data_IF_600737275350
#
_entry.id   IF_600737275350
#
_cell.length_a   1.000
_cell.length_b   1.000
_cell.length_c   1.000
_cell.angle_alpha   90.00
_cell.angle_beta   90.00
_cell.angle_gamma   90.00
#
_symmetry.space_group_name_H-M   'P 1'
#
loop_
_entity.id
_entity.type
_entity.pdbx_description
1 polymer ?
#
# COMPACT_ATOMS: atom_id res chain seq x y z
N UNK A 1 10.16 29.54 -1.02
CA UNK A 1 11.32 28.47 -0.24
C UNK A 1 11.08 28.25 1.05
N UNK A 2 12.28 29.90 1.41
CA UNK A 2 12.66 29.84 2.86
C UNK A 2 11.87 29.77 3.92
N UNK A 3 9.98 30.31 3.64
CA UNK A 3 9.33 30.01 4.58
C UNK A 3 9.30 28.78 4.90
N UNK A 4 9.35 27.54 3.98
CA UNK A 4 9.07 26.17 4.61
C UNK A 4 10.50 25.48 5.43
N UNK A 5 11.78 26.46 4.64
CA UNK A 5 12.51 25.29 5.85
C UNK A 5 13.34 26.00 6.55
N UNK A 6 12.45 27.94 7.04
CA UNK A 6 12.32 28.03 8.46
C UNK A 6 11.60 27.71 9.11
N UNK A 7 9.89 27.24 8.69
CA UNK A 7 9.59 26.24 9.54
C UNK A 7 9.69 24.97 9.69
N UNK A 8 10.44 24.33 9.29
CA UNK A 8 11.06 22.76 9.47
C UNK A 8 12.18 23.24 10.03
N UNK A 9 13.20 23.90 10.31
CA UNK A 9 14.51 24.44 11.32
C UNK A 9 13.73 24.62 12.57
N UNK A 10 12.67 25.66 12.11
CA UNK A 10 12.31 26.41 13.51
C UNK A 10 11.28 25.44 14.42
N UNK A 11 10.90 24.28 13.94
CA UNK A 11 10.42 23.19 14.03
C UNK A 11 10.81 21.35 14.83
N UNK A 12 12.23 21.85 14.23
CA UNK A 12 13.34 20.72 14.34
C UNK A 12 12.86 19.41 13.53
N UNK A 13 12.22 19.48 12.20
CA UNK A 13 11.98 18.25 11.00
C UNK A 13 12.98 18.22 10.33
N UNK A 14 13.26 16.78 10.26
CA UNK A 14 14.79 16.24 9.53
C UNK A 14 14.56 16.26 7.96
N UNK A 15 13.11 15.35 8.04
CA UNK A 15 13.08 15.45 6.30
C UNK A 15 11.61 16.54 5.60
N UNK A 16 11.99 17.08 4.44
CA UNK A 16 11.12 17.33 4.02
C UNK A 16 10.84 16.71 2.30
N UNK A 17 9.93 16.03 2.53
CA UNK A 17 9.33 14.45 1.30
C UNK A 17 8.73 16.01 0.21
N UNK A 18 9.00 16.29 -0.73
CA UNK A 18 8.61 17.27 -1.77
C UNK A 18 7.68 16.24 -2.35
N UNK A 19 6.95 16.69 -4.18
CA UNK A 19 5.42 15.95 -4.12
C UNK A 19 6.00 14.28 -4.97
N UNK A 20 6.22 13.43 -4.07
CA UNK A 20 6.19 12.49 -4.31
C UNK A 20 4.49 12.15 -4.54
N UNK A 21 4.25 11.60 -5.82
CA UNK A 21 3.01 12.13 -6.46
C UNK A 21 1.76 11.62 -5.47
N UNK A 22 2.00 11.15 -4.30
CA UNK A 22 0.90 11.37 -3.66
C UNK A 22 1.59 11.66 -1.87
N UNK A 23 1.12 12.12 -1.47
CA UNK A 23 1.77 12.06 0.14
C UNK A 23 1.41 11.26 0.91
N UNK A 24 2.02 10.38 1.08
CA UNK A 24 1.61 9.18 2.43
C UNK A 24 1.47 9.44 3.66
N UNK A 25 1.45 11.14 4.47
CA UNK A 25 1.11 11.26 5.28
C UNK A 25 0.67 12.54 5.27
N UNK A 26 -0.27 13.36 4.96
CA UNK A 26 -0.94 15.01 5.53
C UNK A 26 -0.04 15.61 4.49
N UNK A 27 -1.06 16.42 3.75
CA UNK A 27 -0.78 17.40 3.04
C UNK A 27 0.67 18.05 2.00
N UNK A 28 0.84 16.87 1.20
CA UNK A 28 2.31 16.88 0.23
C UNK A 28 3.42 16.66 0.99
N UNK A 29 3.95 16.64 2.20
CA UNK A 29 4.75 17.04 3.09
C UNK A 29 4.83 15.58 3.50
N UNK A 30 5.90 14.66 4.15
CA UNK A 30 5.79 13.98 4.80
C UNK A 30 7.68 14.18 5.69
N UNK A 31 7.11 14.54 6.90
CA UNK A 31 8.12 15.07 8.16
C UNK A 31 8.49 13.45 9.12
N UNK A 32 9.38 13.91 9.19
CA UNK A 32 10.22 12.56 10.33
C UNK A 32 10.62 12.87 11.48
N UNK A 33 10.16 12.07 12.22
CA UNK A 33 9.96 12.52 13.95
C UNK A 33 11.17 11.91 14.94
N UNK A 34 12.12 10.75 14.10
CA UNK A 34 13.48 10.65 14.63
C UNK A 34 14.70 10.69 13.96
N UNK A 35 15.84 10.14 14.81
CA UNK A 35 17.04 10.43 13.90
C UNK A 35 17.92 12.10 14.13
N UNK A 36 17.42 13.18 14.66
CA UNK A 36 17.89 14.34 14.31
C UNK A 36 19.00 14.75 14.08
N UNK A 37 20.40 14.05 14.50
CA UNK A 37 21.78 14.23 13.97
C UNK A 37 22.15 14.50 12.69
N UNK A 38 21.45 13.50 11.80
CA UNK A 38 22.03 13.13 10.82
C UNK A 38 21.54 14.28 9.50
N UNK A 39 22.02 14.44 8.41
CA UNK A 39 22.03 15.03 7.47
C UNK A 39 19.94 15.28 6.78
N UNK A 40 19.85 16.19 6.01
CA UNK A 40 18.00 16.53 6.05
C UNK A 40 17.91 15.59 4.44
N UNK A 41 16.71 14.51 4.65
CA UNK A 41 16.88 14.15 3.01
C UNK A 41 15.49 14.39 2.36
N UNK A 42 15.16 14.90 1.56
CA UNK A 42 15.06 15.45 0.13
C UNK A 42 14.21 14.56 -1.41
N UNK A 43 13.22 14.33 -1.08
CA UNK A 43 12.59 13.89 -2.42
C UNK A 43 12.53 14.19 -3.83
N UNK A 44 13.49 14.05 -4.46
CA UNK A 44 13.13 14.45 -5.90
C UNK A 44 11.59 14.09 -6.76
N UNK A 45 10.59 14.06 -7.61
CA UNK A 45 10.04 13.56 -8.07
C UNK A 45 10.75 13.45 -9.78
N UNK A 46 10.40 12.11 -10.16
CA UNK A 46 11.33 12.16 -11.34
C UNK A 46 10.19 12.12 -12.85
N UNK A 47 9.40 12.71 -12.56
CA UNK A 47 8.21 12.96 -13.39
C UNK A 47 8.95 14.25 -14.76
N UNK A 48 9.71 15.05 -13.97
CA UNK A 48 10.10 16.77 -14.86
C UNK A 48 11.64 16.18 -15.18
N UNK A 49 11.87 15.49 -16.60
CA UNK A 49 13.05 15.15 -17.02
C UNK A 49 14.13 16.63 -16.65
N UNK A 50 13.76 17.39 -17.11
CA UNK A 50 14.05 18.85 -17.01
C UNK A 50 14.15 19.64 -15.66
N UNK A 51 14.24 18.91 -14.73
CA UNK A 51 13.99 19.46 -13.09
C UNK A 51 15.23 19.15 -13.09
N UNK A 52 15.85 20.86 -12.50
CA UNK A 52 16.98 21.41 -12.02
C UNK A 52 17.43 21.06 -10.28
N UNK A 53 16.10 20.48 -10.14
CA UNK A 53 16.14 19.98 -8.34
C UNK A 53 16.83 19.11 -8.24
N UNK A 54 17.25 17.88 -8.57
CA UNK A 54 18.38 17.33 -8.21
C UNK A 54 19.77 17.93 -8.48
N UNK A 55 20.34 19.06 -9.04
CA UNK A 55 21.18 19.70 -9.68
C UNK A 55 21.49 20.37 -8.87
N UNK A 56 20.26 21.39 -8.01
CA UNK A 56 20.29 22.61 -7.20
C UNK A 56 20.74 21.77 -5.75
N UNK A 57 20.35 20.33 -5.40
CA UNK A 57 20.51 19.74 -4.55
C UNK A 57 22.16 19.36 -4.21
N UNK A 58 22.40 18.83 -5.15
CA UNK A 58 23.90 18.58 -5.21
C UNK A 58 24.57 19.83 -4.43
N UNK A 59 24.70 20.89 -5.33
CA UNK A 59 25.02 22.90 -5.14
C UNK A 59 24.94 22.71 -3.69
N UNK A 60 23.67 22.20 -2.89
CA UNK A 60 23.59 22.40 -1.31
C UNK A 60 24.13 21.62 -0.88
N UNK A 61 25.11 20.28 -1.74
CA UNK A 61 25.98 19.91 -0.57
C UNK A 61 24.97 18.28 -0.06
N UNK A 62 24.00 17.95 -0.62
CA UNK A 62 23.17 17.14 -0.25
C UNK A 62 23.70 15.51 -1.52
N UNK A 63 23.70 14.66 -0.75
CA UNK A 63 23.86 13.22 -1.31
C UNK A 63 23.09 12.63 -1.52
N UNK A 64 23.23 12.01 -2.97
CA UNK A 64 22.06 10.74 -3.48
C UNK A 64 22.30 9.86 -2.81
N UNK A 65 20.96 9.07 -1.96
CA UNK A 65 21.13 7.73 -0.94
C UNK A 65 20.29 6.91 -1.70
N UNK A 66 19.49 7.30 -2.44
CA UNK A 66 18.60 6.27 -2.99
C UNK A 66 18.02 6.74 -4.40
N UNK A 67 17.41 5.72 -5.32
CA UNK A 67 16.29 5.91 -6.67
C UNK A 67 15.42 5.28 -6.30
N UNK A 68 13.97 5.90 -6.09
CA UNK A 68 12.97 5.04 -6.72
C UNK A 68 11.84 5.10 -7.77
N UNK A 69 11.60 4.03 -7.75
CA UNK A 69 10.92 4.29 -9.62
C UNK A 69 9.55 4.13 -9.22
N UNK A 70 8.26 5.07 -9.36
CA UNK A 70 7.26 4.59 -9.68
C UNK A 70 6.53 4.44 -10.41
N UNK A 71 5.84 3.27 -10.22
CA UNK A 71 4.91 2.40 -11.58
C UNK A 71 3.62 2.94 -11.48
N UNK A 72 2.92 3.31 -12.78
CA UNK A 72 1.54 3.17 -12.12
C UNK A 72 0.88 1.42 -12.63
N UNK A 73 -0.02 1.18 -12.51
CA UNK A 73 -0.40 -0.36 -13.04
C UNK A 73 -1.60 0.06 -13.99
N UNK A 74 -0.96 -0.03 -15.18
CA UNK A 74 -2.01 0.28 -16.69
C UNK A 74 -2.72 -0.80 -16.67
N UNK A 75 -2.05 -2.25 -16.58
CA UNK A 75 -3.12 -3.37 -17.08
C UNK A 75 -4.06 -3.94 -15.90
N UNK A 76 -5.22 -4.39 -16.00
CA UNK A 76 -5.67 -4.39 -14.88
C UNK A 76 -5.71 -6.40 -14.57
N UNK A 77 -5.72 -6.81 -15.74
CA UNK A 77 -5.36 -8.48 -15.52
C UNK A 77 -4.07 -8.73 -15.91
N UNK A 78 -3.37 -9.43 -15.02
CA UNK A 78 -2.11 -9.95 -15.61
C UNK A 78 -2.47 -11.38 -15.92
N UNK A 79 -1.81 -11.73 -17.37
CA UNK A 79 -1.75 -13.23 -17.38
C UNK A 79 -1.21 -14.36 -16.49
N UNK A 80 -0.28 -13.91 -15.77
CA UNK A 80 0.73 -14.51 -14.53
C UNK A 80 -0.71 -14.44 -13.06
N UNK A 81 -1.39 -13.65 -13.16
CA UNK A 81 -2.41 -13.02 -12.09
C UNK A 81 -3.51 -14.36 -11.72
N UNK A 82 -3.75 -15.21 -13.11
CA UNK A 82 -4.92 -16.32 -13.23
C UNK A 82 -4.23 -17.46 -12.50
N UNK A 83 -3.28 -17.60 -12.35
CA UNK A 83 -2.81 -18.74 -11.74
C UNK A 83 -2.49 -18.71 -10.78
N UNK A 84 -2.82 -19.50 -9.44
CA UNK A 84 -2.56 -19.50 -8.26
C UNK A 84 -2.12 -21.20 -8.07
N UNK A 85 -0.92 -21.56 -7.23
CA UNK A 85 -1.00 -22.55 -6.66
C UNK A 85 -2.22 -22.77 -5.99
N UNK A 86 -2.78 -24.45 -6.28
CA UNK A 86 -4.02 -24.79 -5.29
C UNK A 86 -3.49 -24.64 -3.87
N UNK A 87 -2.60 -25.04 -3.26
CA UNK A 87 -2.53 -25.29 -2.09
C UNK A 87 -2.54 -23.50 -1.25
N UNK A 88 -2.74 -22.57 -1.97
CA UNK A 88 -2.97 -21.08 -1.54
C UNK A 88 -4.69 -20.39 -1.78
N UNK A 89 -4.93 -20.20 -0.28
CA UNK A 89 -6.21 -19.40 -0.31
C UNK A 89 -6.24 -17.75 -0.48
N UNK A 90 -6.72 -17.39 -1.20
CA UNK A 90 -6.73 -15.58 -1.00
C UNK A 90 -8.11 -15.44 0.29
N UNK A 91 -7.55 -14.21 0.47
CA UNK A 91 -9.06 -13.49 1.35
C UNK A 91 -8.85 -12.01 1.67
N UNK A 92 -10.38 -11.45 1.28
CA UNK A 92 -10.40 -10.13 2.12
C UNK A 92 -10.73 -10.15 3.76
N UNK A 93 -10.30 -9.49 4.70
CA UNK A 93 -10.66 -9.35 5.67
C UNK A 93 -10.79 -8.26 6.62
N UNK A 94 -11.96 -7.85 7.25
CA UNK A 94 -12.68 -6.62 7.94
C UNK A 94 -11.26 -6.04 8.71
N UNK A 95 -11.17 -4.54 9.36
CA UNK A 95 -10.07 -4.40 9.79
C UNK A 95 -9.48 -5.16 11.26
N UNK A 96 -10.73 -5.42 11.75
CA UNK A 96 -10.75 -6.27 13.10
C UNK A 96 -9.77 -7.32 13.11
N UNK A 97 -9.95 -8.10 11.95
CA UNK A 97 -8.90 -9.49 11.83
C UNK A 97 -7.43 -9.01 11.19
N UNK A 98 -7.25 -7.70 10.41
CA UNK A 98 -6.56 -7.77 9.99
C UNK A 98 -5.55 -7.42 11.13
N UNK A 99 -5.75 -6.84 12.54
CA UNK A 99 -5.24 -6.38 13.44
C UNK A 99 -5.04 -7.69 14.05
N UNK A 100 -5.90 -8.74 13.94
CA UNK A 100 -5.22 -10.07 15.02
C UNK A 100 -4.09 -10.68 14.43
N UNK A 101 -3.71 -10.20 12.82
CA UNK A 101 -2.91 -10.81 12.03
C UNK A 101 -1.01 -9.63 12.22
N UNK A 102 -1.59 -8.59 12.97
CA UNK A 102 -0.08 -8.28 13.29
C UNK A 102 1.07 -8.86 13.49
N UNK A 103 1.27 -9.79 14.67
CA UNK A 103 2.83 -9.92 14.77
C UNK A 103 3.16 -10.56 13.34
N UNK A 104 2.20 -11.37 12.85
CA UNK A 104 2.63 -12.44 11.58
C UNK A 104 2.75 -11.33 10.41
N UNK A 105 1.80 -10.47 10.84
CA UNK A 105 2.42 -9.63 9.51
C UNK A 105 3.60 -8.32 9.76
N UNK A 106 4.30 -8.56 10.71
CA UNK A 106 4.97 -7.76 11.00
C UNK A 106 6.42 -8.88 11.30
N UNK A 107 6.28 -10.14 11.53
CA UNK A 107 7.37 -11.05 11.24
C UNK A 107 7.44 -11.58 9.62
N UNK A 108 6.50 -11.85 8.62
CA UNK A 108 6.44 -11.62 7.54
C UNK A 108 7.55 -10.48 6.72
N UNK A 109 6.98 -9.30 7.58
CA UNK A 109 8.21 -8.14 6.80
C UNK A 109 9.31 -7.99 7.38
N UNK A 110 9.37 -8.48 8.50
CA UNK A 110 11.30 -8.62 9.20
C UNK A 110 11.42 -9.69 8.21
N UNK A 111 11.05 -10.76 7.83
CA UNK A 111 12.06 -12.21 7.06
C UNK A 111 11.88 -11.34 5.73
N UNK A 112 11.46 -10.61 4.91
CA UNK A 112 11.28 -10.58 3.56
C UNK A 112 11.97 -9.24 3.86
N UNK A 113 12.32 -8.03 4.37
CA UNK A 113 13.07 -7.18 4.07
C UNK A 113 14.42 -6.75 5.71
N UNK A 114 15.37 -7.48 5.20
CA UNK A 114 16.53 -7.71 6.33
C UNK A 114 16.97 -6.65 6.48
N UNK A 115 16.86 -5.47 6.27
CA UNK A 115 17.13 -4.21 7.29
C UNK A 115 16.61 -2.72 6.61
N UNK A 116 15.78 -2.05 7.08
CA UNK A 116 15.79 -0.37 6.32
C UNK A 116 14.43 -1.01 5.12
N UNK A 117 13.24 -0.59 5.79
CA UNK A 117 12.55 0.35 4.57
C UNK A 117 11.78 1.82 5.35
N UNK A 118 12.04 2.69 4.49
CA UNK A 118 11.68 3.86 4.95
C UNK A 118 9.94 4.46 4.73
N UNK A 119 9.23 3.21 4.20
CA UNK A 119 8.09 3.02 3.92
C UNK A 119 7.36 1.71 3.73
N UNK A 120 7.84 0.83 5.06
CA UNK A 120 7.57 -0.35 5.25
C UNK A 120 6.35 -0.12 6.62
N UNK A 121 5.08 -1.46 7.01
CA UNK A 121 4.67 -1.46 7.97
C UNK A 121 5.57 -1.88 8.79
N UNK A 122 6.92 -2.31 9.14
CA UNK A 122 7.84 -2.96 10.15
C UNK A 122 7.52 -1.75 11.31
N UNK A 123 7.68 -0.54 10.90
CA UNK A 123 7.55 0.34 12.63
C UNK A 123 5.95 0.42 12.86
N UNK A 124 6.27 -0.16 14.29
CA UNK A 124 5.11 -0.59 15.17
C UNK A 124 4.21 0.41 15.24
N UNK A 125 4.62 1.83 14.65
CA UNK A 125 3.34 2.77 14.20
C UNK A 125 2.39 2.93 13.09
N UNK A 126 3.73 2.33 11.98
CA UNK A 126 2.99 2.79 10.15
C UNK A 126 2.09 1.53 10.63
N UNK A 127 1.94 0.04 11.44
CA UNK A 127 0.93 -0.10 10.95
C UNK A 127 -0.27 0.13 11.67
N UNK A 128 -0.20 0.63 12.76
CA UNK A 128 -1.65 1.54 13.22
C UNK A 128 -1.74 2.73 12.66
N UNK A 129 -1.50 3.48 12.09
CA UNK A 129 -1.73 4.44 10.94
C UNK A 129 -2.38 3.92 9.79
N UNK A 130 -1.97 2.74 9.48
CA UNK A 130 -2.85 2.45 8.36
C UNK A 130 -4.56 1.75 8.90
N UNK A 131 -4.22 0.90 9.73
CA UNK A 131 -5.54 0.45 10.61
C UNK A 131 -6.60 1.38 10.70
N UNK A 132 -5.92 2.86 11.50
CA UNK A 132 -6.74 4.07 11.03
C UNK A 132 -7.53 4.61 10.61
N UNK A 133 -6.43 4.59 9.17
CA UNK A 133 -7.17 4.82 7.89
C UNK A 133 -8.11 3.97 7.33
N UNK A 134 -7.94 2.63 7.26
CA UNK A 134 -8.92 1.30 7.08
C UNK A 134 -9.92 1.59 7.70
N UNK A 135 -9.89 1.42 9.43
CA UNK A 135 -11.44 1.99 9.89
C UNK A 135 -12.21 3.65 9.06
N UNK A 136 -11.37 4.43 9.35
CA UNK A 136 -12.29 5.97 8.69
C UNK A 136 -12.69 5.55 7.48
N UNK A 137 -11.97 4.73 6.21
CA UNK A 137 -12.75 4.67 4.66
C UNK A 137 -13.99 3.20 4.95
N UNK A 138 -13.52 2.18 5.47
CA UNK A 138 -14.02 0.89 4.86
C UNK A 138 -15.16 1.06 5.77
N UNK A 139 -15.36 1.16 7.29
CA UNK A 139 -16.03 0.74 8.18
C UNK A 139 -17.39 1.05 7.86
N UNK A 140 -18.04 -0.53 8.06
CA UNK A 140 -19.42 -0.63 7.65
C UNK A 140 -20.18 0.17 6.18
N UNK A 141 -19.15 -0.06 5.01
CA UNK A 141 -19.96 0.42 4.03
C UNK A 141 -20.89 -0.74 3.01
N UNK A 142 -22.35 -0.84 3.11
CA UNK A 142 -22.84 -1.91 2.05
C UNK A 142 -22.52 -1.50 0.87
N UNK A 143 -21.47 -2.48 -0.07
CA UNK A 143 -21.25 -1.73 -1.43
C UNK A 143 -21.88 -2.41 -2.51
N UNK A 144 -22.25 -3.56 -2.21
CA UNK A 144 -22.80 -4.97 -3.13
C UNK A 144 -24.21 -5.07 -2.38
N UNK A 145 -25.33 -5.52 -3.38
CA UNK A 145 -26.58 -5.41 -2.97
C UNK A 145 -26.26 -7.48 -2.56
N UNK A 146 -27.29 -7.46 -1.88
CA UNK A 146 -27.62 -9.07 -1.17
C UNK A 146 -27.81 -10.29 -2.38
N UNK A 147 -27.76 -9.84 -3.64
CA UNK A 147 -27.74 -10.66 -4.92
C UNK A 147 -26.64 -10.09 -5.92
N UNK A 148 -25.38 -10.21 -4.72
CA UNK A 148 -24.22 -10.11 -5.57
C UNK A 148 -23.57 -11.93 -5.88
N UNK A 149 -23.20 -11.67 -7.25
CA UNK A 149 -23.08 -12.87 -7.66
C UNK A 149 -21.62 -12.83 -8.02
N UNK A 150 -20.20 -13.22 -7.79
CA UNK A 150 -18.57 -13.42 -7.50
C UNK A 150 -18.20 -13.94 -8.98
N UNK A 151 -19.29 -15.13 -9.57
CA UNK A 151 -19.20 -15.57 -10.89
C UNK A 151 -19.84 -14.87 -12.13
N UNK A 152 -20.13 -13.13 -12.06
CA UNK A 152 -20.55 -12.59 -12.64
C UNK A 152 -19.65 -11.83 -13.71
N UNK A 153 -18.31 -11.72 -12.18
CA UNK A 153 -17.15 -11.19 -12.42
C UNK A 153 -15.97 -11.75 -12.81
N UNK A 154 -15.53 -13.26 -12.49
CA UNK A 154 -14.75 -13.95 -12.59
C UNK A 154 -15.14 -15.27 -12.93
N UNK A 155 -14.22 -15.93 -13.66
CA UNK A 155 -14.65 -17.81 -13.79
C UNK A 155 -13.69 -18.41 -13.09
N UNK A 156 -12.75 -17.35 -12.50
CA UNK A 156 -10.91 -18.05 -11.52
C UNK A 156 -11.41 -18.48 -10.12
N UNK A 157 -11.59 -20.24 -10.12
CA UNK A 157 -11.66 -20.72 -8.79
C UNK A 157 -11.76 -20.31 -7.44
N UNK A 158 -10.20 -19.83 -7.76
CA UNK A 158 -9.51 -18.77 -6.10
C UNK A 158 -10.21 -17.20 -6.22
N UNK A 159 -10.80 -16.88 -7.21
CA UNK A 159 -11.27 -15.30 -7.11
C UNK A 159 -12.87 -15.44 -6.34
N UNK A 160 -13.33 -16.59 -6.86
CA UNK A 160 -14.49 -16.93 -6.56
C UNK A 160 -14.76 -17.16 -5.22
N UNK A 161 -13.61 -18.11 -4.56
CA UNK A 161 -14.20 -18.29 -3.84
C UNK A 161 -13.43 -17.24 -2.52
N UNK A 162 -12.47 -16.72 -2.65
CA UNK A 162 -12.29 -15.00 -2.37
C UNK A 162 -13.33 -14.61 -1.53
N UNK A 163 -14.06 -14.51 -2.35
CA UNK A 163 -15.40 -13.66 -2.40
C UNK A 163 -16.38 -14.11 -1.74
N UNK A 164 -16.75 -15.50 -1.78
CA UNK A 164 -17.51 -16.32 -1.55
C UNK A 164 -17.38 -16.23 0.58
N UNK A 165 -15.98 -16.71 0.99
CA UNK A 165 -15.47 -16.72 1.89
C UNK A 165 -15.48 -15.98 2.94
N UNK A 166 -15.55 -14.28 2.46
CA UNK A 166 -16.12 -13.21 2.94
C UNK A 166 -17.04 -12.53 3.50
N UNK A 167 -17.46 -11.58 4.08
CA UNK A 167 -18.73 -10.58 4.02
C UNK A 167 -18.10 -9.20 2.91
N UNK A 168 -18.22 -9.24 1.54
CA UNK A 168 -17.83 -8.46 0.79
C UNK A 168 -18.11 -6.91 1.16
N UNK A 169 -19.40 -6.69 1.93
CA UNK A 169 -19.98 -5.33 2.88
C UNK A 169 -19.15 -4.78 3.90
N UNK A 170 -18.01 -5.85 4.70
CA UNK A 170 -17.23 -5.94 6.03
C UNK A 170 -15.76 -6.42 5.15
N UNK A 171 -15.00 -6.26 4.70
CA UNK A 171 -13.55 -6.29 4.01
C UNK A 171 -13.03 -4.52 3.85
N UNK A 172 -11.69 -4.94 4.12
CA UNK A 172 -10.74 -3.76 3.79
C UNK A 172 -10.53 -4.49 2.01
N UNK A 173 -10.68 -3.86 1.05
CA UNK A 173 -11.10 -4.02 -0.32
C UNK A 173 -9.51 -3.82 -0.84
N UNK A 174 -8.59 -3.03 -0.18
CA UNK A 174 -7.18 -2.72 -1.08
C UNK A 174 -6.13 -3.23 0.16
N UNK A 175 -6.59 -4.80 0.68
CA UNK A 175 -5.19 -5.47 2.11
C UNK A 175 -5.84 -7.03 1.27
N UNK A 176 -5.75 -7.35 0.16
CA UNK A 176 -5.46 -8.90 0.02
C UNK A 176 -4.73 -9.88 0.54
N UNK A 177 -5.17 -10.64 1.11
CA UNK A 177 -4.37 -11.44 2.20
C UNK A 177 -4.21 -13.00 0.97
N UNK A 178 -3.34 -13.49 1.55
CA UNK A 178 -2.81 -15.40 1.18
C UNK A 178 -2.05 -16.44 2.33
N UNK A 179 -3.16 -16.84 2.57
CA UNK A 179 -2.80 -18.33 3.30
C UNK A 179 -2.53 -19.60 2.35
N UNK A 180 -1.39 -20.22 3.51
CA UNK A 180 -1.47 -21.71 3.07
C UNK A 180 -2.65 -22.69 3.48
N UNK A 181 -3.03 -23.30 2.57
CA UNK A 181 -4.42 -23.90 2.72
C UNK A 181 -3.97 -25.24 4.01
N UNK A 182 -3.43 -25.87 3.51
CA UNK A 182 -2.77 -27.13 4.80
C UNK A 182 -2.43 -26.16 5.90
N UNK A 183 -1.92 -24.98 6.47
CA UNK A 183 -1.16 -25.14 7.52
C UNK A 183 -2.45 -24.12 8.46
N UNK A 184 -2.84 -22.95 7.29
CA UNK A 184 -3.39 -21.47 7.86
C UNK A 184 -2.46 -20.43 7.83
N UNK A 185 -1.29 -20.53 7.43
CA UNK A 185 0.28 -20.17 7.74
C UNK A 185 -0.32 -18.48 6.79
N UNK A 186 -0.50 -17.46 7.24
CA UNK A 186 0.02 -16.00 6.46
C UNK A 186 1.17 -16.09 5.48
N UNK A 187 0.85 -15.83 3.98
CA UNK A 187 2.08 -16.15 3.34
C UNK A 187 2.45 -15.10 2.62
N UNK A 188 1.37 -14.07 2.16
CA UNK A 188 1.57 -13.43 1.47
C UNK A 188 0.60 -11.58 1.69
N UNK A 189 0.95 -11.07 1.42
CA UNK A 189 -0.40 -9.72 1.78
C UNK A 189 0.19 -8.63 0.75
N UNK A 190 -0.84 -7.65 0.24
CA UNK A 190 -0.52 -6.44 -0.03
C UNK A 190 -1.14 -5.27 0.52
N UNK A 191 -0.69 -4.25 0.91
CA UNK A 191 -1.29 -3.12 2.18
C UNK A 191 -1.31 -2.08 0.84
N UNK A 192 -2.28 -1.27 1.30
CA UNK A 192 -2.35 -0.20 0.17
C UNK A 192 -3.33 1.01 1.21
N UNK A 193 -2.84 2.01 0.86
CA UNK A 193 -3.77 3.22 2.05
C UNK A 193 -4.00 3.93 0.97
N UNK A 194 -5.30 4.43 1.33
CA UNK A 194 -6.76 5.35 0.16
C UNK A 194 -5.95 6.95 0.02
N UNK A 195 -5.54 7.41 -0.94
CA UNK A 195 -5.73 8.97 -0.77
C UNK A 195 -6.05 9.49 -0.17
N UNK A 196 -5.14 9.88 1.13
CA UNK A 196 -5.66 10.72 1.98
C UNK A 196 -6.03 12.36 1.76
N UNK A 197 -5.04 13.09 0.62
CA UNK A 197 -5.50 14.33 -0.24
C UNK A 197 -6.88 14.15 -0.32
N UNK A 198 -7.45 13.77 -1.24
CA UNK A 198 -8.88 12.93 -1.99
C UNK A 198 -9.61 13.14 -0.65
N UNK A 199 -9.35 12.73 0.75
CA UNK A 199 -10.18 12.85 1.76
C UNK A 199 -10.36 14.05 2.41
N UNK A 200 -9.26 14.74 2.16
CA UNK A 200 -8.95 15.93 2.75
C UNK A 200 -9.31 17.52 2.63
N UNK A 201 -8.95 16.88 0.94
CA UNK A 201 -10.04 17.75 -0.51
C UNK A 201 -11.01 17.94 -0.60
N UNK A 202 -11.94 16.67 0.48
CA UNK A 202 -13.13 16.64 -0.01
C UNK A 202 -13.77 16.54 -1.37
N UNK A 203 -12.86 15.63 -2.25
CA UNK A 203 -12.85 14.77 -3.73
C UNK A 203 -13.65 13.46 -3.18
N UNK A 204 -14.37 12.78 -4.40
CA UNK A 204 -14.65 11.39 -4.09
C UNK A 204 -12.97 10.59 -3.97
N UNK A 205 -13.15 10.02 -3.22
CA UNK A 205 -11.97 8.63 -2.64
C UNK A 205 -11.69 7.68 -3.50
N UNK A 206 -11.02 7.54 -5.11
CA UNK A 206 -10.98 6.91 -5.88
C UNK A 206 -9.79 6.15 -6.34
N UNK A 207 -8.64 7.04 -5.38
CA UNK A 207 -6.98 6.46 -5.75
C UNK A 207 -6.59 5.89 -4.47
N UNK A 208 -5.83 5.47 -4.85
CA UNK A 208 -5.41 4.60 -3.55
C UNK A 208 -3.79 4.16 -3.58
N UNK A 209 -2.90 3.84 -3.10
CA UNK A 209 -1.28 3.80 -3.05
C UNK A 209 -0.54 2.20 -2.56
N UNK A 210 -0.22 1.53 -2.55
CA UNK A 210 0.30 0.48 -2.52
C UNK A 210 1.51 0.81 -1.63
N UNK A 211 1.59 0.89 -0.47
CA UNK A 211 2.60 1.45 0.56
C UNK A 211 3.82 -0.08 0.91
N UNK A 212 2.93 -1.35 0.99
CA UNK A 212 3.51 -2.73 0.46
C UNK A 212 3.48 -3.85 0.05
N UNK A 213 4.19 -4.27 -0.41
CA UNK A 213 3.46 -6.17 -0.69
C UNK A 213 4.96 -7.07 -0.32
N UNK A 214 4.43 -8.18 0.57
CA UNK A 214 4.79 -9.08 1.30
C UNK A 214 5.00 -10.26 0.85
N UNK A 215 5.27 -11.13 0.13
CA UNK A 215 5.77 -12.76 0.19
C UNK A 215 6.43 -13.17 0.52
N UNK A 216 6.08 -14.27 1.53
CA UNK A 216 6.97 -15.29 2.20
C UNK A 216 7.69 -15.74 0.72
N UNK A 217 9.46 -15.56 1.29
CA UNK A 217 10.23 -16.16 0.54
C UNK A 217 10.10 -17.58 0.06
N UNK A 218 9.57 -18.83 0.75
CA UNK A 218 9.38 -19.90 0.36
C UNK A 218 8.28 -20.56 -0.76
N UNK A 219 7.56 -19.67 -0.60
CA UNK A 219 5.85 -19.34 -1.50
C UNK A 219 6.53 -18.03 -2.74
N UNK A 220 7.93 -18.07 -3.26
CA UNK A 220 7.86 -17.56 -4.74
C UNK A 220 7.61 -18.39 -5.17
N UNK A 221 7.27 -17.48 -6.66
CA UNK A 221 7.24 -18.28 -8.20
C UNK A 221 5.40 -19.25 -8.15
N UNK A 222 4.99 -19.35 -6.89
CA UNK A 222 3.25 -19.53 -6.42
C UNK A 222 2.32 -18.70 -7.10
N UNK A 223 2.56 -17.80 -7.63
CA UNK A 223 1.23 -17.17 -7.96
C UNK A 223 0.74 -16.35 -7.23
N UNK A 224 1.05 -16.30 -6.25
CA UNK A 224 0.90 -15.06 -5.28
C UNK A 224 0.70 -13.90 -5.15
N UNK A 225 1.66 -13.12 -5.84
CA UNK A 225 1.70 -11.90 -5.57
C UNK A 225 0.81 -11.00 -7.05
N UNK A 226 0.67 -11.70 -7.89
CA UNK A 226 0.05 -11.73 -9.39
C UNK A 226 -1.47 -11.51 -9.18
N UNK A 227 -2.04 -13.10 -8.25
CA UNK A 227 -3.26 -13.42 -7.84
C UNK A 227 -3.94 -12.18 -6.73
N UNK A 228 -3.02 -11.72 -5.37
CA UNK A 228 -3.66 -10.33 -5.12
C UNK A 228 -3.75 -9.35 -5.59
N UNK A 229 -2.76 -9.14 -6.74
CA UNK A 229 -3.22 -7.76 -7.27
C UNK A 229 -4.46 -7.74 -8.65
N UNK A 230 -4.46 -9.05 -9.55
CA UNK A 230 -5.88 -8.96 -10.39
C UNK A 230 -7.36 -9.41 -9.23
N UNK A 231 -7.57 -9.74 -8.08
CA UNK A 231 -8.31 -10.07 -7.44
C UNK A 231 -8.53 -8.88 -6.50
N UNK A 232 -7.66 -8.18 -6.20
CA UNK A 232 -7.55 -7.15 -5.47
C UNK A 232 -7.66 -5.99 -5.93
N UNK A 233 -7.25 -6.17 -7.05
CA UNK A 233 -8.21 -4.56 -8.46
C UNK A 233 -9.35 -4.72 -8.91
N UNK A 234 -10.17 -5.22 -8.70
CA UNK A 234 -11.22 -6.14 -9.20
C UNK A 234 -12.29 -6.15 -7.90
N UNK A 235 -11.73 -6.69 -6.75
CA UNK A 235 -12.15 -6.00 -5.75
C UNK A 235 -12.80 -4.52 -5.18
N UNK A 236 -11.22 -3.58 -4.96
CA UNK A 236 -11.54 -2.67 -5.36
C UNK A 236 -12.10 -1.56 -5.86
N UNK A 237 -12.40 -1.92 -7.25
CA UNK A 237 -12.94 -1.53 -8.40
C UNK A 237 -14.56 -1.52 -8.01
N UNK A 238 -14.73 -2.42 -7.39
CA UNK A 238 -16.44 -2.76 -7.02
C UNK A 238 -16.31 -1.41 -5.76
N UNK A 239 -15.06 -1.33 -5.36
CA UNK A 239 -15.70 -0.33 -4.07
C UNK A 239 -15.42 0.85 -4.45
N UNK A 240 -15.48 0.98 -5.57
CA UNK A 240 -15.23 2.74 -6.23
C UNK A 240 -13.35 2.91 -6.47
N UNK A 241 -13.03 2.25 -6.30
CA UNK A 241 -11.26 2.68 -5.94
C UNK A 241 -10.64 2.40 -8.17
N UNK A 242 -10.99 3.08 -8.27
CA UNK A 242 -10.53 2.83 -10.29
C UNK A 242 -9.12 3.42 -10.36
N UNK A 243 -8.37 4.09 -9.35
CA UNK A 243 -6.59 4.02 -9.58
C UNK A 243 -6.05 3.57 -8.55
N UNK A 244 -5.00 2.83 -8.96
CA UNK A 244 -3.61 2.13 -7.99
C UNK A 244 -2.63 2.36 -8.45
N UNK A 245 -2.13 3.14 -7.86
CA UNK A 245 -0.32 3.50 -7.73
C UNK A 245 0.79 2.96 -6.86
N UNK A 246 1.99 2.48 -7.28
CA UNK A 246 2.76 2.18 -6.28
C UNK A 246 4.49 2.36 -6.61
N UNK A 247 4.76 2.20 -5.37
CA UNK A 247 6.72 2.13 -5.21
C UNK A 247 7.37 1.07 -5.44
#
# INVERSE_FOLDING_TARGET
MNKCEDFVRKNKFRKIRGPVNFPKIIGGIGYQIEGFEAPMLNGVAFNEPSSKVLEFLEELGYEKESKYSCLEVVNSNWNNGNTLDKDIKMSFLPTCEIRKLREKILALAQSSFHSVLADAPGGQSRFEEMMESYDLVFGNRAVVGDDFDPRTLSSIPEFIEAWESCDINDIVPCCPVAFDRTTGELVGIIMTLPNLFQLWSKQPLTHLNVDTVIIKKEYAGRGIFSSLQNVGQITCKLHGFNYVEGT
#
